data_IF_361197249909
#
_entry.id   IF_361197249909
#
_cell.length_a   1.000
_cell.length_b   1.000
_cell.length_c   1.000
_cell.angle_alpha   90.00
_cell.angle_beta   90.00
_cell.angle_gamma   90.00
#
_symmetry.space_group_name_H-M   'P 1'
#
loop_
_entity.id
_entity.type
_entity.pdbx_description
1 polymer ?
#
# COMPACT_ATOMS: atom_id res chain seq x y z
N UNK A 1 -8.01 -2.94 22.78
CA UNK A 1 -8.71 -2.50 21.44
C UNK A 1 -10.16 -3.52 21.55
N UNK A 2 -10.27 -4.33 22.67
CA UNK A 2 -11.30 -5.56 23.11
C UNK A 2 -12.06 -5.84 21.94
N UNK A 3 -11.38 -6.24 21.25
CA UNK A 3 -11.48 -6.55 19.79
C UNK A 3 -12.28 -6.01 18.83
N UNK A 4 -12.40 -4.24 18.48
CA UNK A 4 -13.02 -3.42 18.21
C UNK A 4 -12.86 -3.85 16.16
N UNK A 5 -11.76 -4.43 15.74
CA UNK A 5 -11.99 -4.70 14.81
C UNK A 5 -13.05 -5.54 14.22
N UNK A 6 -13.92 -6.73 15.07
CA UNK A 6 -14.78 -7.16 14.83
C UNK A 6 -16.03 -6.79 15.40
N UNK A 7 -16.11 -5.68 16.43
CA UNK A 7 -17.35 -5.24 17.19
C UNK A 7 -18.05 -4.37 16.71
N UNK A 8 -17.05 -3.45 16.26
CA UNK A 8 -17.24 -1.70 15.78
C UNK A 8 -17.06 -1.63 14.28
N UNK A 9 -16.95 -2.95 13.55
CA UNK A 9 -17.48 -2.86 12.26
C UNK A 9 -18.41 -1.95 11.57
N UNK A 10 -20.38 -2.15 12.13
CA UNK A 10 -20.84 -1.29 11.53
C UNK A 10 -20.77 -0.21 12.28
N UNK A 11 -19.98 0.61 13.19
CA UNK A 11 -19.55 1.52 13.04
C UNK A 11 -18.35 2.60 12.38
N UNK A 12 -17.30 1.61 12.18
CA UNK A 12 -16.71 2.09 10.78
C UNK A 12 -17.26 2.47 9.35
N UNK A 13 -18.30 1.21 9.10
CA UNK A 13 -19.88 1.93 7.73
C UNK A 13 -20.13 3.21 8.40
N UNK A 14 -20.62 3.42 9.20
CA UNK A 14 -21.37 4.43 9.65
C UNK A 14 -20.85 5.71 9.76
N UNK A 15 -19.31 5.60 10.01
CA UNK A 15 -18.51 6.77 9.82
C UNK A 15 -18.06 6.81 8.42
N UNK A 16 -18.32 6.12 7.45
CA UNK A 16 -18.14 6.16 5.70
C UNK A 16 -19.22 6.81 5.66
N UNK A 17 -20.48 6.59 6.32
CA UNK A 17 -22.06 7.62 5.45
C UNK A 17 -22.11 8.72 6.17
N UNK A 18 -21.52 9.01 7.27
CA UNK A 18 -22.29 10.46 8.24
C UNK A 18 -20.91 11.43 8.34
N UNK A 19 -19.91 11.68 6.74
CA UNK A 19 -18.60 12.46 6.55
C UNK A 19 -19.10 13.69 6.97
N UNK A 20 -18.40 14.29 7.41
CA UNK A 20 -18.60 15.21 8.41
C UNK A 20 -17.06 16.70 7.08
N UNK A 21 -18.32 17.40 7.01
CA UNK A 21 -17.98 18.37 5.83
C UNK A 21 -17.20 19.06 6.80
N UNK A 22 -15.54 19.60 6.31
CA UNK A 22 -14.66 20.31 6.40
C UNK A 22 -14.01 21.53 6.29
N UNK A 23 -14.15 22.86 7.14
CA UNK A 23 -13.97 24.21 6.30
C UNK A 23 -12.19 24.52 6.50
N UNK A 24 -11.17 23.82 7.09
CA UNK A 24 -10.29 23.96 7.34
C UNK A 24 -9.29 22.99 6.98
N UNK A 25 -9.81 21.89 7.36
CA UNK A 25 -9.03 20.47 7.03
C UNK A 25 -9.74 20.11 5.82
N UNK A 26 -9.38 18.75 5.46
CA UNK A 26 -9.72 17.84 4.60
C UNK A 26 -11.16 17.18 5.46
N UNK A 27 -12.10 16.11 4.49
CA UNK A 27 -13.13 15.65 5.03
C UNK A 27 -12.86 14.22 5.76
N UNK A 28 -13.59 13.69 6.16
CA UNK A 28 -12.76 12.07 7.04
C UNK A 28 -13.35 11.27 5.70
N UNK A 29 -14.17 11.47 4.27
CA UNK A 29 -13.75 10.71 3.06
C UNK A 29 -12.76 11.04 2.60
N UNK A 30 -12.49 12.40 2.11
CA UNK A 30 -11.07 12.73 1.48
C UNK A 30 -9.92 12.30 2.37
N UNK A 31 -9.80 12.34 3.98
CA UNK A 31 -8.78 11.39 4.35
C UNK A 31 -8.75 9.79 3.96
N UNK A 32 -9.73 9.36 3.98
CA UNK A 32 -9.57 7.90 3.81
C UNK A 32 -9.69 7.74 2.09
N UNK A 33 -9.87 8.51 1.15
CA UNK A 33 -9.36 8.30 -0.12
C UNK A 33 -7.92 8.68 0.14
N UNK A 34 -6.94 9.39 0.70
CA UNK A 34 -5.86 9.64 0.20
C UNK A 34 -5.01 8.59 1.34
N UNK A 35 -5.72 7.96 2.27
CA UNK A 35 -5.29 6.50 3.11
C UNK A 35 -5.29 5.19 1.95
N UNK A 36 -6.68 5.22 1.26
CA UNK A 36 -6.76 4.22 0.50
C UNK A 36 -5.72 4.06 -0.98
N UNK A 37 -5.14 5.40 -1.62
CA UNK A 37 -4.02 6.12 -2.39
C UNK A 37 -3.24 5.48 -2.07
N UNK A 38 -2.82 5.38 -0.63
CA UNK A 38 -1.28 5.16 -0.26
C UNK A 38 -1.53 3.42 -0.32
N UNK A 39 -2.57 2.80 0.27
CA UNK A 39 -2.40 1.46 -0.17
C UNK A 39 -2.87 0.44 -1.39
N UNK A 40 -3.58 1.25 -1.68
CA UNK A 40 -4.24 0.29 -3.38
C UNK A 40 -3.17 0.61 -4.17
N UNK A 41 -2.11 -0.32 -4.21
CA UNK A 41 -0.73 -0.13 -5.48
C UNK A 41 -0.51 -1.39 -5.27
N UNK A 42 0.99 -1.60 -6.03
CA UNK A 42 1.86 -2.75 -6.11
C UNK A 42 1.10 -4.00 -5.51
N UNK A 43 1.36 -2.84 -3.85
CA UNK A 43 0.72 -4.38 -3.11
C UNK A 43 -0.49 -5.03 -3.29
N UNK A 44 -1.13 -4.82 -3.52
CA UNK A 44 -2.28 -5.68 -4.30
C UNK A 44 -2.39 -6.36 -5.88
N UNK A 45 -2.01 -6.16 -6.40
CA UNK A 45 -1.64 -6.98 -7.54
C UNK A 45 -0.49 -8.04 -7.25
N UNK A 46 0.85 -7.44 -7.57
CA UNK A 46 2.03 -7.65 -7.79
C UNK A 46 2.88 -8.47 -6.63
N UNK A 47 2.63 -7.76 -4.86
CA UNK A 47 2.37 -8.46 -4.07
C UNK A 47 1.66 -9.46 -3.65
N UNK A 48 0.56 -9.27 -4.25
CA UNK A 48 -0.24 -10.67 -3.95
C UNK A 48 0.32 -12.22 -4.76
N UNK A 49 1.02 -11.80 -5.51
CA UNK A 49 0.99 -12.80 -6.87
C UNK A 49 2.59 -13.29 -6.35
N UNK A 50 3.45 -11.92 -5.74
CA UNK A 50 4.65 -12.62 -4.76
C UNK A 50 4.58 -13.18 -3.75
N UNK A 51 3.34 -13.30 -2.81
CA UNK A 51 2.91 -13.68 -1.97
C UNK A 51 2.46 -15.40 -2.43
N UNK A 52 1.62 -15.60 -3.13
CA UNK A 52 1.57 -16.72 -3.76
C UNK A 52 2.32 -17.69 -4.50
N UNK A 53 3.34 -16.87 -5.20
CA UNK A 53 4.41 -17.44 -5.58
C UNK A 53 5.66 -18.14 -4.52
N UNK A 54 5.63 -17.63 -4.17
CA UNK A 54 6.81 -17.92 -2.48
C UNK A 54 6.29 -18.94 -1.52
N UNK A 55 4.82 -18.36 -1.36
CA UNK A 55 4.06 -19.45 0.02
C UNK A 55 2.79 -19.80 -0.17
N UNK A 56 3.02 -20.27 -1.66
CA UNK A 56 1.61 -20.49 -1.99
C UNK A 56 0.07 -20.33 -1.93
N UNK A 57 -0.92 -20.87 -2.04
CA UNK A 57 -2.33 -20.17 -2.14
C UNK A 57 -2.56 -19.82 -0.45
N UNK A 58 -1.93 -20.54 0.44
CA UNK A 58 -1.54 -20.20 1.97
C UNK A 58 -1.33 -18.96 2.48
N UNK A 59 -0.46 -18.26 1.64
CA UNK A 59 -0.12 -17.01 2.17
C UNK A 59 -1.17 -15.65 2.15
N UNK A 60 -2.53 -16.46 1.82
CA UNK A 60 -3.40 -15.33 1.03
C UNK A 60 -4.29 -15.45 2.62
N UNK A 61 -4.47 -16.89 3.22
CA UNK A 61 -5.06 -16.20 4.63
C UNK A 61 -4.18 -15.50 5.35
N UNK A 62 -2.94 -16.04 5.31
CA UNK A 62 -1.83 -14.87 6.47
C UNK A 62 -1.62 -13.82 6.03
N UNK A 63 -2.27 -13.23 4.97
CA UNK A 63 -2.81 -11.58 4.68
C UNK A 63 -3.55 -11.38 5.12
N UNK A 64 -4.83 -12.19 5.58
CA UNK A 64 -6.09 -12.06 6.45
C UNK A 64 -5.88 -11.72 7.52
N UNK A 65 -5.11 -12.72 7.84
CA UNK A 65 -4.84 -12.29 9.73
C UNK A 65 -3.97 -11.32 9.69
N UNK A 66 -3.24 -10.98 8.78
CA UNK A 66 -2.44 -9.52 8.96
C UNK A 66 -3.51 -8.43 8.80
N UNK A 67 -4.54 -8.36 8.54
CA UNK A 67 -5.18 -7.87 8.06
C UNK A 67 -6.90 -7.10 9.42
N UNK A 68 -6.46 -8.31 10.11
CA UNK A 68 -7.47 -8.34 10.80
C UNK A 68 -6.90 -8.38 12.06
N UNK A 69 -5.41 -8.14 12.52
CA UNK A 69 -5.05 -7.83 13.52
C UNK A 69 -4.04 -6.25 12.87
N UNK A 70 -4.02 -5.91 12.06
CA UNK A 70 -3.34 -4.99 11.51
C UNK A 70 -4.44 -3.49 11.82
N UNK A 71 -5.92 -3.94 11.53
CA UNK A 71 -7.28 -3.25 12.04
C UNK A 71 -7.13 -2.27 13.17
N UNK A 72 -6.71 -2.78 14.07
CA UNK A 72 -6.35 -2.89 15.62
C UNK A 72 -5.37 -1.78 15.38
N UNK A 73 -4.21 -2.28 15.40
CA UNK A 73 -3.51 -1.31 15.03
C UNK A 73 -3.26 -0.18 14.07
N UNK A 74 -4.09 0.07 13.06
CA UNK A 74 -4.45 1.12 12.27
C UNK A 74 -5.34 2.09 12.83
N UNK A 75 -6.21 1.43 13.97
CA UNK A 75 -7.09 2.32 14.98
C UNK A 75 -6.50 3.19 15.68
N UNK A 76 -5.34 2.68 16.74
CA UNK A 76 -4.80 3.04 17.27
C UNK A 76 -3.38 4.24 16.91
N UNK A 77 -2.49 3.96 15.98
CA UNK A 77 -2.08 4.56 15.32
C UNK A 77 -2.46 6.17 14.93
N UNK A 78 -3.94 6.14 13.88
CA UNK A 78 -4.68 6.88 13.26
C UNK A 78 -5.11 7.99 14.59
N UNK A 79 -5.89 7.25 15.25
CA UNK A 79 -6.62 7.98 16.35
C UNK A 79 -5.38 8.39 17.51
N UNK A 80 -3.98 8.38 17.08
CA UNK A 80 -2.98 9.21 17.91
C UNK A 80 -2.46 10.20 16.71
N UNK A 81 -2.71 10.31 15.64
CA UNK A 81 -1.83 10.81 14.55
C UNK A 81 -3.13 12.18 14.93
N UNK A 82 -4.30 11.91 14.70
CA UNK A 82 -5.33 12.81 15.20
C UNK A 82 -5.26 13.92 16.56
N UNK A 83 -4.93 12.81 17.80
CA UNK A 83 -5.18 13.62 18.80
C UNK A 83 -3.73 14.58 18.61
N UNK A 84 -2.34 14.06 18.00
CA UNK A 84 -1.26 14.68 18.56
C UNK A 84 -1.02 15.45 17.17
N UNK A 85 -1.81 16.03 16.04
CA UNK A 85 -1.40 16.76 15.13
C UNK A 85 -1.46 18.11 15.30
N UNK A 86 -0.92 19.36 14.18
CA UNK A 86 -0.88 20.40 14.27
C UNK A 86 -1.38 20.99 13.21
N UNK A 87 -1.28 22.59 13.32
CA UNK A 87 -1.65 23.48 12.05
C UNK A 87 -0.32 23.74 11.71
N UNK A 88 -0.29 23.55 10.20
CA UNK A 88 1.14 24.12 9.58
C UNK A 88 0.82 25.45 9.71
N UNK A 89 1.91 26.51 10.03
CA UNK A 89 1.78 28.14 9.91
C UNK A 89 1.43 28.44 8.99
N UNK A 90 2.47 27.94 7.66
CA UNK A 90 2.48 28.76 6.30
C UNK A 90 1.65 27.98 5.35
N UNK A 91 0.61 27.17 5.40
CA UNK A 91 -0.41 26.28 4.62
C UNK A 91 -2.00 26.35 5.74
N UNK A 92 -1.52 26.69 6.75
CA UNK A 92 -2.96 26.49 7.81
C UNK A 92 -3.59 24.89 7.76
N UNK A 93 -3.06 24.14 7.28
CA UNK A 93 -3.39 22.36 7.00
C UNK A 93 -2.83 22.17 8.31
N UNK A 94 -3.77 20.81 8.70
CA UNK A 94 -3.76 19.74 10.06
C UNK A 94 -2.78 18.94 9.49
N UNK A 95 -1.41 18.36 9.99
CA UNK A 95 -0.22 17.83 9.87
C UNK A 95 -0.17 16.73 10.75
N UNK A 96 0.00 15.36 11.13
CA UNK A 96 0.44 14.74 12.32
C UNK A 96 0.93 13.43 11.89
N UNK A 97 1.21 12.61 12.54
CA UNK A 97 1.62 11.13 12.24
C UNK A 97 2.54 10.75 13.35
N UNK A 98 3.29 9.89 13.32
CA UNK A 98 4.15 9.42 14.72
C UNK A 98 5.16 10.23 14.91
N UNK A 99 6.15 10.77 14.58
CA UNK A 99 7.30 11.53 14.99
C UNK A 99 6.56 12.82 16.05
N UNK A 100 5.23 13.18 15.36
CA UNK A 100 4.11 14.53 16.34
C UNK A 100 3.85 13.53 17.36
N UNK A 101 3.20 12.56 17.74
CA UNK A 101 2.78 12.09 18.53
C UNK A 101 4.07 11.37 19.68
N UNK A 102 5.19 10.72 19.21
CA UNK A 102 6.20 10.39 19.85
C UNK A 102 6.57 11.59 20.48
N UNK A 103 6.84 12.66 19.82
CA UNK A 103 7.49 14.46 20.62
C UNK A 103 6.29 14.68 21.17
N UNK A 104 5.41 14.38 21.69
CA UNK A 104 4.41 15.77 22.29
C UNK A 104 3.67 14.20 23.27
N UNK A 105 3.46 13.16 22.75
CA UNK A 105 2.69 12.23 24.03
C UNK A 105 3.45 12.55 25.35
N UNK A 106 4.39 12.45 25.43
CA UNK A 106 5.50 12.25 27.20
C UNK A 106 6.66 13.63 27.06
N UNK A 107 6.15 14.32 26.54
CA UNK A 107 7.03 16.06 26.46
C UNK A 107 6.64 16.48 27.92
N UNK A 108 5.98 16.35 28.52
CA UNK A 108 6.17 16.18 30.08
C UNK A 108 6.79 15.25 31.23
N UNK A 109 7.10 14.49 30.79
CA UNK A 109 8.18 13.40 31.38
C UNK A 109 9.72 13.72 31.32
N UNK A 110 10.84 13.49 32.14
CA UNK A 110 11.64 13.59 31.87
C UNK A 110 12.72 13.34 31.23
N UNK A 111 12.25 12.22 30.38
CA UNK A 111 12.77 11.51 29.73
C UNK A 111 12.16 11.46 28.55
N UNK A 112 10.95 12.64 27.90
CA UNK A 112 10.13 13.32 26.94
C UNK A 112 11.24 13.71 25.47
N UNK A 113 12.95 14.59 26.36
CA UNK A 113 13.54 14.49 25.00
C UNK A 113 14.31 13.78 24.73
N UNK A 114 14.30 12.66 25.02
CA UNK A 114 14.72 11.03 23.95
C UNK A 114 13.91 10.92 22.53
N UNK A 115 12.38 10.80 22.85
CA UNK A 115 11.43 10.83 22.28
C UNK A 115 11.44 12.03 21.01
N UNK A 116 11.85 13.46 21.30
CA UNK A 116 12.30 13.90 20.07
C UNK A 116 13.02 13.79 19.16
N UNK A 117 14.44 13.03 19.91
CA UNK A 117 15.09 12.44 19.28
C UNK A 117 14.82 11.34 18.22
N UNK A 118 13.89 10.51 18.73
CA UNK A 118 13.49 9.52 18.35
C UNK A 118 12.46 9.53 16.83
N UNK A 119 11.63 10.59 17.28
CA UNK A 119 10.30 11.48 16.43
C UNK A 119 11.48 12.16 15.30
N UNK A 120 12.46 12.53 15.51
CA UNK A 120 13.03 13.14 14.12
C UNK A 120 13.58 11.73 13.80
N UNK A 121 13.88 10.67 14.16
CA UNK A 121 14.54 9.39 13.52
C UNK A 121 13.28 8.84 13.08
N UNK A 122 12.54 8.52 13.17
CA UNK A 122 10.82 8.59 12.71
C UNK A 122 10.75 9.42 11.31
N UNK A 123 10.88 10.38 11.36
CA UNK A 123 10.69 11.53 10.46
C UNK A 123 11.55 11.33 9.36
N UNK A 124 13.09 10.81 9.78
CA UNK A 124 14.08 10.81 8.50
C UNK A 124 13.92 9.41 7.91
N UNK A 125 13.27 8.15 8.89
CA UNK A 125 13.05 7.24 8.32
C UNK A 125 12.47 7.11 7.12
N UNK A 126 11.45 7.89 7.43
CA UNK A 126 10.25 7.66 6.84
C UNK A 126 10.09 8.54 5.48
N UNK A 127 10.83 9.58 5.18
CA UNK A 127 10.90 10.53 4.16
C UNK A 127 11.78 9.50 3.35
N UNK A 128 12.69 8.73 3.58
CA UNK A 128 13.62 7.71 2.63
C UNK A 128 12.90 6.90 2.76
N UNK A 129 11.84 6.52 2.95
CA UNK A 129 11.39 4.80 2.83
C UNK A 129 10.13 5.31 1.78
N UNK A 130 9.15 7.08 2.11
CA UNK A 130 8.53 7.17 1.24
C UNK A 130 8.64 8.34 -0.12
N UNK A 131 10.27 8.86 0.07
CA UNK A 131 10.15 9.34 -0.92
C UNK A 131 11.46 8.41 -2.17
N UNK A 132 11.94 7.70 -1.99
CA UNK A 132 13.20 6.71 -2.25
C UNK A 132 12.87 5.68 -2.47
N UNK A 133 12.29 4.67 -1.36
CA UNK A 133 12.94 2.97 -1.34
C UNK A 133 10.98 2.54 -2.22
N UNK A 134 10.33 3.35 -1.49
CA UNK A 134 8.54 2.52 -2.27
C UNK A 134 8.11 2.90 -3.15
N UNK A 135 8.19 4.24 -3.93
CA UNK A 135 8.13 4.68 -4.79
C UNK A 135 8.75 3.72 -6.22
N UNK A 136 10.03 3.17 -5.91
CA UNK A 136 10.59 2.53 -6.76
C UNK A 136 9.60 1.24 -7.38
N UNK A 137 9.05 0.71 -6.04
CA UNK A 137 8.80 -0.88 -6.70
C UNK A 137 7.56 -0.28 -6.88
N UNK A 138 6.62 0.96 -6.97
CA UNK A 138 5.57 1.53 -7.85
C UNK A 138 5.57 1.33 -9.19
N UNK A 139 6.51 1.91 -9.52
CA UNK A 139 7.40 2.26 -10.38
C UNK A 139 7.55 0.90 -11.95
N UNK A 140 8.36 -0.44 -10.84
CA UNK A 140 8.97 -1.16 -11.53
C UNK A 140 7.74 -2.22 -11.84
N UNK A 141 6.68 -2.44 -10.89
CA UNK A 141 5.18 -3.15 -11.53
C UNK A 141 4.71 -2.80 -12.25
N UNK A 142 4.41 -0.83 -12.85
CA UNK A 142 4.28 -0.25 -13.90
C UNK A 142 4.92 -0.95 -15.06
N UNK A 143 5.60 -0.32 -15.02
CA UNK A 143 7.18 -0.68 -16.12
C UNK A 143 6.78 -2.33 -16.46
N UNK A 144 6.66 -3.56 -15.82
CA UNK A 144 6.79 -4.84 -15.52
C UNK A 144 5.55 -5.09 -16.47
N UNK A 145 4.39 -4.57 -15.93
CA UNK A 145 3.01 -4.83 -16.02
C UNK A 145 2.94 -4.33 -17.98
N UNK A 146 3.64 -3.06 -18.54
CA UNK A 146 3.05 -2.27 -19.97
C UNK A 146 4.35 -2.89 -20.71
N UNK A 147 5.42 -3.49 -19.80
CA UNK A 147 6.22 -4.65 -20.94
C UNK A 147 5.28 -5.67 -21.50
N UNK A 148 4.63 -6.12 -20.15
CA UNK A 148 3.95 -7.13 -20.78
C UNK A 148 2.51 -7.15 -21.87
N UNK A 149 2.29 -5.99 -21.52
CA UNK A 149 0.93 -5.33 -22.46
C UNK A 149 1.34 -4.98 -23.71
N UNK A 150 2.17 -4.32 -24.00
CA UNK A 150 2.24 -3.84 -25.16
C UNK A 150 4.03 -3.37 -25.48
N UNK A 151 4.81 -4.22 -25.09
CA UNK A 151 6.05 -4.24 -25.44
C UNK A 151 7.03 -3.24 -25.19
N UNK A 152 6.12 -2.33 -24.47
CA UNK A 152 6.76 -0.70 -23.95
C UNK A 152 8.59 -1.34 -23.28
N UNK A 153 9.13 -0.57 -23.87
CA UNK A 153 10.55 -0.50 -23.22
C UNK A 153 10.58 0.42 -21.76
N UNK A 154 11.11 -0.33 -21.05
CA UNK A 154 10.86 0.41 -19.08
C UNK A 154 11.06 1.60 -18.49
N UNK A 155 12.23 1.98 -20.15
CA UNK A 155 13.38 3.28 -20.10
C UNK A 155 11.58 4.43 -19.91
N UNK A 156 11.29 4.20 -21.02
CA UNK A 156 9.70 4.84 -21.81
C UNK A 156 8.58 5.33 -20.51
N UNK A 157 8.49 3.84 -20.02
CA UNK A 157 7.40 4.13 -18.87
C UNK A 157 8.28 4.88 -17.95
N UNK A 158 9.24 4.99 -17.57
CA UNK A 158 10.36 5.52 -16.58
C UNK A 158 9.85 6.77 -16.59
N UNK A 159 10.12 7.44 -18.15
CA UNK A 159 10.13 9.07 -18.51
C UNK A 159 8.86 9.73 -18.31
N UNK A 160 7.91 8.47 -19.09
CA UNK A 160 6.19 9.50 -19.04
C UNK A 160 5.70 9.18 -17.35
N UNK A 161 6.06 8.05 -16.72
CA UNK A 161 5.70 8.22 -15.25
C UNK A 161 6.35 9.38 -14.99
N UNK A 162 8.06 10.05 -14.59
CA UNK A 162 8.42 10.56 -14.20
C UNK A 162 7.78 12.52 -14.52
N UNK A 163 7.49 12.25 -15.93
CA UNK A 163 6.57 13.83 -16.28
C UNK A 163 4.93 14.02 -15.57
N UNK A 164 4.71 12.53 -15.60
CA UNK A 164 3.38 12.84 -14.96
C UNK A 164 3.51 13.56 -13.68
N UNK A 165 4.11 12.40 -12.71
CA UNK A 165 4.39 12.56 -11.52
C UNK A 165 4.68 14.38 -11.15
N UNK A 166 6.09 14.46 -11.73
CA UNK A 166 6.41 15.72 -11.80
C UNK A 166 5.38 17.14 -11.85
N UNK A 167 4.25 16.76 -12.63
CA UNK A 167 3.55 17.79 -13.15
C UNK A 167 2.40 18.20 -12.09
N UNK A 168 2.11 16.51 -11.21
CA UNK A 168 0.49 16.72 -9.74
C UNK A 168 1.97 17.09 -8.68
N UNK A 169 2.97 16.56 -8.39
CA UNK A 169 3.79 16.93 -7.23
C UNK A 169 4.38 18.53 -7.16
N UNK A 170 4.71 18.73 -8.23
CA UNK A 170 5.37 20.31 -8.42
C UNK A 170 3.45 21.35 -8.02
N UNK A 171 2.51 20.64 -8.11
CA UNK A 171 1.07 21.40 -7.74
C UNK A 171 0.90 21.67 -6.00
N UNK A 172 1.74 21.06 -5.69
CA UNK A 172 1.03 20.70 -3.98
C UNK A 172 0.05 19.75 -3.86
N UNK A 173 0.04 19.63 -2.25
CA UNK A 173 -1.12 18.67 -1.40
C UNK A 173 -2.23 18.81 -1.74
N UNK A 174 -3.02 20.31 -2.32
CA UNK A 174 -4.67 20.07 -2.53
C UNK A 174 -4.63 19.49 -3.89
N UNK A 175 -3.64 19.70 -4.96
CA UNK A 175 -4.00 18.64 -6.11
C UNK A 175 -3.99 17.01 -6.15
N UNK A 176 -3.03 16.92 -5.28
CA UNK A 176 -2.59 15.46 -5.05
C UNK A 176 -4.23 15.15 -4.00
N UNK A 177 -4.42 15.65 -3.17
CA UNK A 177 -5.74 15.06 -2.41
C UNK A 177 -6.79 15.21 -3.52
N UNK A 178 -7.37 15.81 -4.48
CA UNK A 178 -7.88 16.23 -5.38
C UNK A 178 -8.35 15.30 -6.37
N UNK A 179 -6.53 14.84 -7.19
CA UNK A 179 -6.35 13.46 -7.84
C UNK A 179 -6.80 12.34 -7.06
N UNK A 180 -6.36 11.86 -5.70
CA UNK A 180 -6.68 10.63 -5.13
C UNK A 180 -8.22 10.73 -5.09
N UNK A 181 -8.83 11.45 -4.66
CA UNK A 181 -10.25 11.15 -4.44
C UNK A 181 -11.38 10.79 -5.52
N UNK A 182 -10.92 11.13 -7.19
CA UNK A 182 -11.80 11.07 -7.95
C UNK A 182 -11.30 9.51 -8.45
N UNK A 183 -9.87 9.60 -8.87
CA UNK A 183 -9.32 8.19 -9.45
C UNK A 183 -8.90 6.89 -8.54
N UNK A 184 -8.89 7.11 -7.05
CA UNK A 184 -9.17 5.41 -6.48
C UNK A 184 -10.36 5.14 -5.94
N UNK A 185 -11.55 5.43 -5.91
CA UNK A 185 -12.58 4.92 -5.81
C UNK A 185 -13.15 4.54 -7.20
N UNK A 186 -12.61 4.54 -8.25
CA UNK A 186 -13.50 4.36 -9.50
C UNK A 186 -12.24 3.62 -10.13
N UNK A 187 -10.85 3.21 -9.20
CA UNK A 187 -9.99 2.31 -9.89
C UNK A 187 -10.69 0.96 -8.95
N UNK A 188 -10.55 1.37 -7.76
CA UNK A 188 -11.12 0.02 -6.86
C UNK A 188 -12.16 -0.42 -7.12
N UNK A 189 -13.47 0.15 -7.46
CA UNK A 189 -14.63 -0.38 -7.54
C UNK A 189 -14.54 -1.36 -9.19
N UNK A 190 -13.87 -0.44 -10.23
CA UNK A 190 -13.96 -1.24 -11.29
C UNK A 190 -12.95 -2.80 -11.09
N UNK A 191 -11.81 -2.59 -10.48
CA UNK A 191 -11.09 -3.63 -10.36
C UNK A 191 -11.67 -5.00 -9.47
N UNK A 192 -12.43 -4.75 -8.79
CA UNK A 192 -13.38 -5.30 -7.76
C UNK A 192 -14.55 -5.95 -8.06
N UNK A 193 -15.09 -5.28 -9.50
CA UNK A 193 -16.20 -5.68 -10.39
C UNK A 193 -16.13 -6.14 -10.97
N UNK A 194 -14.59 -6.54 -11.83
CA UNK A 194 -13.91 -7.38 -13.17
C UNK A 194 -13.40 -8.75 -11.69
N UNK A 195 -13.34 -8.76 -10.99
CA UNK A 195 -13.28 -9.57 -10.25
C UNK A 195 -14.18 -10.66 -10.03
N UNK A 196 -15.50 -9.76 -9.05
CA UNK A 196 -16.63 -9.96 -8.65
C UNK A 196 -17.02 -11.28 -10.37
N UNK A 197 -17.02 -10.66 -11.36
CA UNK A 197 -17.25 -11.42 -12.65
C UNK A 197 -16.63 -12.77 -13.02
N UNK A 198 -14.93 -12.13 -12.77
CA UNK A 198 -14.17 -13.57 -12.95
C UNK A 198 -14.55 -14.59 -12.06
N UNK A 199 -15.01 -14.22 -10.55
CA UNK A 199 -15.73 -15.33 -9.59
C UNK A 199 -16.75 -15.89 -9.77
N UNK A 200 -17.31 -14.75 -10.64
CA UNK A 200 -18.67 -15.66 -10.66
C UNK A 200 -18.57 -16.59 -12.03
N UNK A 201 -18.21 -16.09 -12.95
CA UNK A 201 -17.76 -16.88 -14.41
C UNK A 201 -16.73 -18.44 -13.76
N UNK A 202 -16.34 -18.36 -12.78
CA UNK A 202 -15.86 -19.58 -11.84
C UNK A 202 -16.04 -19.87 -10.55
N UNK A 203 -17.52 -20.09 -10.57
CA UNK A 203 -18.05 -20.01 -9.20
C UNK A 203 -17.93 -21.39 -8.60
N UNK A 204 -17.86 -22.60 -9.66
CA UNK A 204 -17.43 -23.92 -9.07
C UNK A 204 -16.14 -23.97 -8.50
N UNK A 205 -15.01 -22.95 -8.91
CA UNK A 205 -13.97 -23.06 -8.22
C UNK A 205 -13.71 -22.46 -6.87
N UNK A 206 -14.81 -21.42 -6.74
CA UNK A 206 -14.89 -21.07 -5.14
C UNK A 206 -14.26 -21.73 -3.79
N UNK A 207 -15.53 -22.84 -3.77
CA UNK A 207 -15.04 -24.17 -2.99
C UNK A 207 -13.21 -24.86 -2.92
N UNK A 208 -12.67 -24.85 -4.02
CA UNK A 208 -11.52 -25.40 -4.33
C UNK A 208 -10.27 -24.42 -3.87
N UNK A 209 -10.71 -23.30 -3.98
CA UNK A 209 -9.89 -21.60 -4.17
C UNK A 209 -9.84 -21.76 -2.33
N UNK A 210 -10.98 -21.76 -1.67
CA UNK A 210 -11.16 -22.07 0.03
C UNK A 210 -10.27 -22.81 0.21
N UNK A 211 -10.67 -24.03 -0.07
CA UNK A 211 -9.71 -25.11 0.43
C UNK A 211 -8.29 -25.19 -0.24
N UNK A 212 -7.69 -24.76 -1.14
CA UNK A 212 -6.80 -24.94 -1.49
C UNK A 212 -5.83 -23.26 0.03
N UNK A 213 -6.78 -22.34 -0.14
CA UNK A 213 -6.22 -21.75 0.48
C UNK A 213 -6.23 -21.88 2.14
N UNK A 214 -6.93 -22.48 2.53
CA UNK A 214 -6.59 -23.28 4.21
C UNK A 214 -6.06 -24.36 4.26
N UNK A 215 -6.48 -25.03 3.58
CA UNK A 215 -5.59 -26.60 3.63
C UNK A 215 -3.90 -26.75 3.60
N UNK A 216 -3.25 -24.95 2.20
CA UNK A 216 -2.10 -24.72 2.25
C UNK A 216 -1.35 -23.68 2.86
N UNK A 217 -2.43 -23.51 3.80
CA UNK A 217 -1.97 -22.55 5.29
C UNK A 217 -1.73 -22.82 6.64
N UNK A 218 -2.39 -24.29 6.21
CA UNK A 218 -1.81 -25.00 7.57
C UNK A 218 -1.02 -26.43 7.52
N UNK A 219 -0.38 -26.87 6.53
CA UNK A 219 0.33 -28.05 6.04
C UNK A 219 -0.36 -29.32 5.87
N UNK A 220 -1.94 -29.03 5.98
CA UNK A 220 -2.89 -30.64 5.55
C UNK A 220 -2.39 -30.67 3.79
N UNK A 221 -2.02 -29.46 2.98
CA UNK A 221 -1.94 -29.86 1.84
C UNK A 221 -0.63 -30.09 0.98
N UNK A 222 -1.07 -31.47 0.45
CA UNK A 222 0.50 -32.42 -0.04
C UNK A 222 1.06 -31.92 -1.25
N UNK A 223 1.39 -30.93 -1.50
CA UNK A 223 1.99 -30.03 -2.60
C UNK A 223 2.58 -28.77 -1.83
N UNK A 224 1.55 -27.99 -0.72
CA UNK A 224 2.58 -26.70 -0.43
C UNK A 224 2.48 -27.21 1.18
N UNK A 225 2.83 -28.27 1.77
CA UNK A 225 2.63 -28.44 3.01
C UNK A 225 4.35 -28.32 3.77
N UNK A 226 5.07 -28.79 2.64
CA UNK A 226 6.70 -28.21 3.03
C UNK A 226 7.10 -26.68 3.21
N UNK A 227 6.33 -25.99 2.85
CA UNK A 227 6.44 -24.35 2.50
C UNK A 227 5.42 -23.77 3.53
N UNK A 228 5.33 -24.12 4.33
CA UNK A 228 3.80 -23.23 5.57
C UNK A 228 4.86 -22.28 6.20
N UNK A 229 5.55 -22.62 6.23
CA UNK A 229 6.59 -20.77 6.82
C UNK A 229 7.20 -19.88 6.09
N UNK A 230 7.21 -20.46 4.94
CA UNK A 230 7.57 -19.34 3.53
C UNK A 230 5.71 -18.83 3.71
N UNK A 231 4.57 -19.67 3.35
CA UNK A 231 3.32 -18.97 3.71
C UNK A 231 2.82 -18.04 4.11
N UNK A 232 3.07 -18.46 5.64
CA UNK A 232 3.69 -17.21 7.14
C UNK A 232 4.20 -16.31 6.81
N UNK A 233 5.46 -16.23 6.56
CA UNK A 233 6.59 -15.46 5.73
C UNK A 233 5.84 -14.54 4.96
N UNK A 234 5.52 -14.92 4.07
CA UNK A 234 5.06 -13.94 2.47
C UNK A 234 4.17 -13.30 2.53
N UNK A 235 2.74 -14.07 3.23
CA UNK A 235 1.60 -13.52 4.03
C UNK A 235 1.46 -12.36 5.07
N UNK A 236 2.61 -12.57 6.23
CA UNK A 236 3.01 -11.46 6.74
C UNK A 236 3.73 -10.02 6.06
N UNK A 237 4.72 -10.68 5.53
CA UNK A 237 5.38 -9.98 4.68
C UNK A 237 4.70 -8.81 3.39
N UNK A 238 3.52 -9.56 2.52
CA UNK A 238 2.57 -8.75 2.08
C UNK A 238 1.63 -8.21 2.00
N UNK A 239 1.25 -9.04 3.43
CA UNK A 239 0.41 -8.18 4.13
C UNK A 239 0.67 -7.17 4.56
N UNK A 240 0.85 -6.74 5.80
CA UNK A 240 1.94 -5.55 6.18
C UNK A 240 2.69 -4.63 4.95
N UNK A 241 2.89 -5.24 3.79
CA UNK A 241 2.96 -4.14 2.55
C UNK A 241 1.69 -3.47 2.03
N UNK A 242 1.10 -4.36 2.10
CA UNK A 242 -0.04 -3.61 1.33
C UNK A 242 -1.36 -2.53 1.81
N UNK A 243 -1.42 -3.49 3.55
CA UNK A 243 -2.06 -2.69 4.37
C UNK A 243 -1.39 -1.37 5.13
N UNK A 244 -0.67 -1.62 5.47
CA UNK A 244 0.46 0.02 5.89
C UNK A 244 0.07 -0.22 7.46
N UNK A 245 -0.81 -1.01 7.45
CA UNK A 245 -1.08 -0.96 9.52
C UNK A 245 0.26 -0.82 9.94
N UNK A 246 0.47 -0.41 11.26
CA UNK A 246 1.65 -0.64 11.87
C UNK A 246 3.07 -0.02 11.42
N UNK A 247 2.69 0.87 10.40
CA UNK A 247 4.26 1.61 9.52
C UNK A 247 4.16 2.56 9.57
N UNK A 248 3.10 3.59 10.83
CA UNK A 248 2.79 4.69 10.75
C UNK A 248 2.86 5.50 9.51
N UNK A 249 2.22 4.87 8.10
CA UNK A 249 2.13 6.04 7.18
C UNK A 249 0.23 6.32 7.29
N UNK A 250 -0.46 5.22 7.98
CA UNK A 250 -2.07 5.77 8.06
C UNK A 250 -1.80 7.07 9.21
N UNK A 251 -1.09 7.27 9.47
CA UNK A 251 -1.52 8.68 10.60
C UNK A 251 -1.72 9.94 9.84
N UNK A 252 -0.54 10.10 9.06
CA UNK A 252 -0.82 11.48 8.07
C UNK A 252 -1.81 11.70 7.62
N UNK A 253 -2.57 11.04 6.85
CA UNK A 253 -3.97 10.91 6.07
C UNK A 253 -4.86 11.04 7.29
N UNK A 254 -5.28 10.43 8.17
CA UNK A 254 -5.54 10.65 9.18
C UNK A 254 -5.47 11.93 10.17
N UNK A 255 -4.66 12.42 10.21
CA UNK A 255 -4.15 13.57 11.15
C UNK A 255 -4.78 14.65 9.67
N UNK A 256 -4.51 14.90 8.76
CA UNK A 256 -5.48 16.00 7.63
C UNK A 256 -6.80 16.22 8.29
N UNK A 257 -7.49 15.31 8.31
CA UNK A 257 -8.77 14.98 8.32
C UNK A 257 -9.32 16.18 9.39
N UNK A 258 -10.41 17.10 9.37
CA UNK A 258 -11.04 17.64 10.58
C UNK A 258 -12.33 16.97 10.82
N UNK A 259 -12.18 16.40 12.27
CA UNK A 259 -13.48 15.84 12.92
C UNK A 259 -13.97 16.08 14.18
N UNK A 260 -14.98 15.84 14.87
CA UNK A 260 -15.56 16.10 16.30
C UNK A 260 -14.88 15.44 17.19
N UNK A 261 -14.40 13.84 16.95
CA UNK A 261 -13.40 12.93 17.37
C UNK A 261 -12.46 11.96 16.74
N UNK A 262 -11.07 12.24 17.72
CA UNK A 262 -10.05 11.05 16.88
C UNK A 262 -10.69 9.83 16.71
N UNK A 263 -11.20 9.24 17.43
CA UNK A 263 -11.84 7.71 17.23
C UNK A 263 -12.41 8.02 15.53
N UNK A 264 -13.22 8.43 15.43
CA UNK A 264 -13.62 8.36 14.15
C UNK A 264 -12.91 8.49 12.89
N UNK A 265 -11.68 8.74 12.93
CA UNK A 265 -10.80 8.68 11.99
C UNK A 265 -9.69 7.28 11.97
N UNK A 266 -9.84 6.86 13.70
CA UNK A 266 -9.47 5.69 14.05
C UNK A 266 -10.35 4.31 13.46
N UNK A 267 -11.12 4.43 13.54
CA UNK A 267 -12.85 3.75 12.45
C UNK A 267 -12.52 3.87 11.55
N UNK A 268 -12.59 4.67 10.79
CA UNK A 268 -12.17 5.01 9.07
C UNK A 268 -11.38 4.03 8.60
N UNK A 269 -10.07 4.94 9.29
CA UNK A 269 -8.62 3.79 9.03
C UNK A 269 -8.37 2.65 9.31
N UNK A 270 -9.12 2.51 10.25
CA UNK A 270 -8.94 0.58 10.55
C UNK A 270 -10.23 -0.28 9.48
N UNK A 271 -11.07 0.72 8.95
CA UNK A 271 -11.99 -0.20 7.55
C UNK A 271 -10.83 0.02 6.44
N UNK A 272 -10.05 0.91 6.26
CA UNK A 272 -9.54 1.03 5.39
C UNK A 272 -8.46 -0.22 4.68
N UNK A 273 -8.31 -0.79 5.93
CA UNK A 273 -7.13 -2.25 6.10
C UNK A 273 -8.59 -2.88 5.40
N UNK A 274 -9.70 -3.02 5.94
CA UNK A 274 -10.25 -4.14 5.08
C UNK A 274 -10.67 -4.09 3.73
N UNK A 275 -10.76 -3.05 3.46
CA UNK A 275 -11.16 -2.02 2.25
C UNK A 275 -10.02 -2.85 1.07
N UNK A 276 -8.41 -2.61 1.91
CA UNK A 276 -7.04 -3.07 1.09
C UNK A 276 -7.06 -4.50 0.94
N UNK A 277 -7.20 -5.22 1.83
CA UNK A 277 -6.99 -6.44 2.11
C UNK A 277 -7.59 -7.82 1.83
N UNK A 278 -8.63 -7.30 2.74
CA UNK A 278 -10.22 -8.38 2.41
C UNK A 278 -10.83 -8.45 1.11
N UNK A 279 -10.58 -6.95 0.40
CA UNK A 279 -11.22 -6.69 -0.50
C UNK A 279 -10.38 -6.88 -1.45
N UNK A 280 -9.48 -5.92 -1.88
CA UNK A 280 -8.64 -5.88 -3.16
C UNK A 280 -8.03 -7.05 -3.56
N UNK A 281 -6.95 -7.21 -1.97
CA UNK A 281 -6.12 -8.04 -2.41
C UNK A 281 -6.53 -9.71 -2.66
N UNK A 282 -7.75 -9.82 -1.93
CA UNK A 282 -8.54 -11.00 -2.17
C UNK A 282 -9.01 -11.27 -3.79
N UNK A 283 -9.49 -10.25 -3.94
CA UNK A 283 -9.91 -10.70 -5.47
C UNK A 283 -8.66 -11.22 -6.37
N UNK A 284 -7.81 -9.95 -6.42
CA UNK A 284 -6.63 -10.56 -6.75
C UNK A 284 -5.93 -11.77 -6.57
N UNK A 285 -6.32 -12.60 -5.24
CA UNK A 285 -5.48 -13.67 -5.07
C UNK A 285 -6.62 -14.79 -5.58
N UNK A 286 -8.12 -14.06 -5.65
CA UNK A 286 -9.17 -15.47 -6.35
C UNK A 286 -9.03 -15.47 -7.81
N UNK A 287 -8.87 -14.07 -8.72
CA UNK A 287 -8.51 -13.97 -10.19
C UNK A 287 -7.18 -15.02 -10.21
N UNK A 288 -5.87 -14.92 -9.58
CA UNK A 288 -4.83 -15.41 -9.79
C UNK A 288 -4.95 -17.19 -9.88
N UNK A 289 -5.90 -17.74 -8.51
CA UNK A 289 -5.97 -18.60 -8.24
C UNK A 289 -7.00 -19.58 -8.34
N UNK A 290 -8.01 -18.96 -8.84
CA UNK A 290 -9.56 -19.69 -9.69
C UNK A 290 -8.97 -19.63 -11.00
N UNK A 291 -8.04 -19.06 -11.88
CA UNK A 291 -7.73 -19.41 -13.32
C UNK A 291 -6.51 -19.99 -13.62
N UNK A 292 -5.96 -20.58 -12.34
CA UNK A 292 -4.98 -21.54 -12.20
C UNK A 292 -3.51 -20.34 -13.19
N UNK A 293 -3.20 -19.43 -12.61
CA UNK A 293 -2.37 -18.30 -13.39
C UNK A 293 -1.38 -18.08 -12.42
N UNK A 294 -0.57 -19.32 -11.57
CA UNK A 294 0.20 -18.83 -11.34
C UNK A 294 1.27 -20.28 -10.74
N UNK A 295 2.71 -19.90 -10.82
CA UNK A 295 3.71 -21.12 -10.21
C UNK A 295 3.81 -20.64 -8.74
N UNK A 296 4.70 -21.74 -8.12
CA UNK A 296 5.23 -21.70 -6.86
C UNK A 296 6.31 -22.51 -6.90
N UNK A 297 7.34 -21.44 -5.91
CA UNK A 297 8.54 -22.13 -5.38
C UNK A 297 9.00 -22.64 -4.30
N UNK A 298 9.94 -23.57 -4.77
CA UNK A 298 10.38 -24.43 -3.05
C UNK A 298 10.95 -23.58 -2.11
N UNK A 299 11.79 -22.42 -3.08
CA UNK A 299 12.28 -21.27 -1.94
C UNK A 299 12.16 -19.89 -2.19
N UNK A 300 12.33 -18.60 -1.85
CA UNK A 300 12.18 -17.15 -2.12
C UNK A 300 12.82 -16.70 -3.55
N UNK A 301 12.82 -17.50 -4.21
CA UNK A 301 13.94 -17.00 -5.66
C UNK A 301 12.75 -17.77 -6.48
N UNK A 302 13.04 -17.12 -7.84
CA UNK A 302 12.14 -17.96 -9.72
C UNK A 302 13.59 -18.67 -9.64
N UNK A 303 14.80 -18.86 -9.49
CA UNK A 303 15.93 -19.71 -9.54
C UNK A 303 15.51 -21.06 -8.25
N UNK A 304 14.60 -21.08 -7.82
CA UNK A 304 14.63 -22.39 -7.01
C UNK A 304 13.91 -23.18 -7.87
N UNK A 305 13.26 -24.95 -7.04
CA UNK A 305 12.24 -25.36 -7.98
C UNK A 305 11.38 -25.13 -7.80
N UNK A 306 10.78 -25.56 -9.30
CA UNK A 306 9.06 -25.23 -9.40
C UNK A 306 8.51 -26.35 -8.84
N UNK A 307 7.02 -26.06 -7.74
CA UNK A 307 6.47 -27.46 -6.78
C UNK A 307 5.10 -27.14 -7.23
N UNK A 308 4.72 -26.31 -8.32
CA UNK A 308 3.06 -26.20 -8.68
C UNK A 308 3.63 -25.38 -9.82
N UNK A 309 3.07 -25.61 -10.90
CA UNK A 309 2.36 -25.00 -12.06
C UNK A 309 1.34 -25.08 -12.72
N UNK A 310 0.85 -24.05 -12.70
CA UNK A 310 -1.07 -23.84 -13.16
C UNK A 310 -0.99 -23.81 -14.80
N UNK A 311 -2.02 -24.52 -15.44
CA UNK A 311 -2.02 -24.21 -16.67
C UNK A 311 -2.08 -23.16 -17.67
N UNK A 312 -2.53 -21.85 -16.93
CA UNK A 312 -3.30 -20.30 -17.71
C UNK A 312 -1.85 -19.28 -17.58
N UNK A 313 -0.50 -20.05 -16.98
CA UNK A 313 0.52 -18.87 -17.15
C UNK A 313 1.54 -19.36 -18.03
N UNK A 314 1.87 -18.64 -18.69
CA UNK A 314 2.90 -18.59 -19.82
C UNK A 314 4.73 -19.41 -19.17
N UNK A 315 5.03 -19.29 -19.81
CA UNK A 315 6.22 -20.40 -19.01
C UNK A 315 7.08 -19.33 -19.22
N UNK A 316 7.26 -17.94 -20.11
CA UNK A 316 8.15 -16.95 -19.85
C UNK A 316 7.28 -15.54 -18.67
N UNK A 317 6.46 -15.80 -18.12
CA UNK A 317 5.70 -15.03 -17.03
C UNK A 317 6.78 -15.22 -15.68
N UNK A 318 7.20 -13.74 -15.50
CA UNK A 318 8.27 -13.65 -14.30
C UNK A 318 6.84 -13.37 -13.03
N UNK A 319 7.37 -13.30 -11.89
CA UNK A 319 6.72 -13.24 -10.79
C UNK A 319 5.77 -11.63 -10.58
N UNK A 320 4.72 -11.64 -10.54
CA UNK A 320 4.33 -10.21 -10.31
C UNK A 320 3.17 -9.84 -10.41
N UNK A 321 2.72 -8.86 -11.59
CA UNK A 321 1.86 -8.37 -12.20
C UNK A 321 1.33 -9.20 -13.39
N UNK A 322 2.33 -10.52 -13.89
CA UNK A 322 2.15 -11.17 -15.08
C UNK A 322 1.49 -12.42 -14.34
N UNK A 323 1.09 -12.36 -13.65
CA UNK A 323 0.62 -13.36 -13.06
C UNK A 323 -1.37 -13.21 -13.38
N UNK A 324 -1.82 -11.82 -12.58
CA UNK A 324 -2.67 -11.48 -12.36
C UNK A 324 -3.49 -10.76 -13.99
N UNK A 325 -2.29 -10.60 -14.78
CA UNK A 325 -2.55 -10.28 -16.44
C UNK A 325 -2.67 -12.05 -16.81
N UNK A 326 -2.08 -12.90 -17.10
CA UNK A 326 -2.58 -14.02 -17.30
C UNK A 326 -3.73 -14.73 -16.08
N UNK A 327 -4.30 -14.11 -15.61
CA UNK A 327 -5.39 -14.59 -15.23
C UNK A 327 -6.92 -14.10 -15.64
N UNK A 328 -6.14 -12.56 -15.61
CA UNK A 328 -7.41 -12.38 -16.75
C UNK A 328 -7.80 -12.49 -18.03
N UNK A 329 -6.43 -12.82 -18.22
CA UNK A 329 -6.36 -13.29 -20.16
C UNK A 329 -7.31 -14.64 -20.23
N UNK A 330 -6.89 -15.39 -18.86
CA UNK A 330 -7.33 -16.97 -19.23
C UNK A 330 -8.75 -16.56 -19.67
N UNK A 331 -9.71 -15.59 -18.87
CA UNK A 331 -10.77 -15.38 -18.51
C UNK A 331 -11.35 -14.37 -20.01
N UNK A 332 -10.39 -13.39 -20.42
CA UNK A 332 -10.79 -12.40 -21.64
C UNK A 332 -9.61 -12.35 -21.80
N UNK A 333 -9.65 -12.99 -23.29
CA UNK A 333 -8.49 -13.03 -24.17
C UNK A 333 -8.42 -11.87 -24.93
N UNK A 334 -6.93 -11.25 -24.82
CA UNK A 334 -6.24 -10.08 -25.27
C UNK A 334 -6.86 -8.84 -24.54
N UNK A 335 -7.81 -8.75 -23.42
CA UNK A 335 -8.33 -7.57 -22.96
C UNK A 335 -7.12 -7.87 -21.82
N UNK A 336 -6.89 -8.84 -20.82
CA UNK A 336 -6.13 -9.44 -19.64
C UNK A 336 -4.89 -8.08 -19.49
N UNK A 337 -3.57 -8.27 -20.36
CA UNK A 337 -2.87 -7.73 -19.87
C UNK A 337 -2.33 -6.06 -20.03
N UNK A 338 -3.68 -5.60 -20.85
CA UNK A 338 -3.73 -4.34 -20.99
C UNK A 338 -4.73 -3.57 -19.89
N UNK A 339 -5.84 -4.30 -19.60
CA UNK A 339 -6.31 -4.17 -18.13
C UNK A 339 -5.86 -3.90 -17.10
N UNK A 340 -4.83 -4.72 -17.14
CA UNK A 340 -3.62 -4.47 -15.50
C UNK A 340 -2.76 -3.65 -15.28
N UNK A 341 -2.05 -3.82 -17.01
CA UNK A 341 -1.57 -2.61 -16.78
C UNK A 341 -1.63 -1.44 -16.73
N UNK A 342 -3.12 -0.69 -17.16
CA UNK A 342 -3.74 0.49 -16.99
C UNK A 342 -4.07 0.32 -15.41
N UNK A 343 -4.39 -0.04 -14.79
CA UNK A 343 -5.22 -0.09 -12.99
C UNK A 343 -4.36 -0.21 -12.45
N UNK A 344 -2.68 -0.93 -13.09
CA UNK A 344 -1.44 -0.90 -11.82
C UNK A 344 -1.08 0.39 -12.12
N UNK A 345 -1.19 1.09 -12.87
CA UNK A 345 -0.50 2.38 -13.35
C UNK A 345 -1.52 3.73 -12.71
N UNK A 346 -2.62 3.33 -12.73
CA UNK A 346 -3.44 4.51 -11.84
C UNK A 346 -3.19 4.31 -10.48
N UNK A 347 -3.18 2.71 -10.13
CA UNK A 347 -2.56 2.43 -8.17
C UNK A 347 -1.67 2.88 -8.24
N UNK A 348 -0.68 2.60 -8.51
CA UNK A 348 0.83 2.48 -8.42
C UNK A 348 0.68 4.35 -8.54
N UNK A 349 0.41 5.07 -9.10
CA UNK A 349 0.73 6.26 -9.23
C UNK A 349 0.36 7.11 -8.16
N UNK A 350 -1.51 6.93 -8.11
CA UNK A 350 -1.70 7.45 -6.59
C UNK A 350 -1.12 6.72 -5.58
N UNK A 351 -0.37 5.75 -5.45
CA UNK A 351 0.44 5.74 -3.99
C UNK A 351 1.64 5.73 -4.23
N UNK A 352 2.57 6.60 -5.19
CA UNK A 352 3.66 7.24 -5.36
C UNK A 352 3.26 8.81 -4.91
N UNK A 353 2.36 9.11 -5.13
CA UNK A 353 1.85 10.88 -4.65
C UNK A 353 1.18 10.72 -3.11
N UNK A 354 0.46 9.63 -2.72
CA UNK A 354 0.65 9.47 -1.23
C UNK A 354 1.70 9.35 -0.26
N UNK A 355 2.94 8.83 -0.86
CA UNK A 355 3.61 8.43 -0.60
C UNK A 355 4.94 10.13 -0.55
N UNK A 356 4.68 10.75 -1.55
CA UNK A 356 5.03 11.98 -1.42
C UNK A 356 4.62 13.06 -0.30
N UNK A 357 3.09 12.87 -0.22
CA UNK A 357 2.40 13.66 1.34
C UNK A 357 3.12 12.91 1.99
N UNK A 358 3.39 11.81 2.86
CA UNK A 358 3.68 11.43 3.64
C UNK A 358 5.17 11.60 3.56
N UNK A 359 6.15 11.76 2.71
CA UNK A 359 7.69 12.18 2.95
C UNK A 359 7.18 13.92 3.25
N UNK A 360 7.15 14.55 2.62
CA UNK A 360 6.13 15.99 3.14
C UNK A 360 6.28 16.29 4.07
N UNK A 361 5.15 15.79 5.04
CA UNK A 361 4.31 15.86 6.35
C UNK A 361 6.06 15.64 7.19
N UNK A 362 6.43 14.93 6.97
CA UNK A 362 7.88 14.77 7.57
C UNK A 362 9.01 15.39 7.80
N UNK A 363 8.69 16.04 6.37
CA UNK A 363 9.89 17.09 6.25
C UNK A 363 9.80 18.49 6.77
N UNK A 364 8.33 18.60 6.54
CA UNK A 364 7.94 19.82 7.20
C UNK A 364 8.27 19.64 9.12
N UNK A 365 7.36 18.30 9.75
CA UNK A 365 8.34 18.55 11.24
C UNK A 365 9.60 18.68 11.33
N UNK A 366 10.57 18.09 10.55
CA UNK A 366 11.48 18.52 11.11
C UNK A 366 12.14 19.97 10.41
N UNK A 367 11.64 20.39 9.19
CA UNK A 367 12.23 22.07 9.17
C UNK A 367 11.52 22.96 10.18
N UNK A 368 10.12 22.77 10.90
CA UNK A 368 9.44 23.64 11.64
C UNK A 368 9.65 24.61 11.83
N UNK A 369 11.06 24.53 12.74
CA UNK A 369 11.78 25.31 13.75
C UNK A 369 12.79 26.07 13.27
N UNK A 370 12.72 25.75 11.93
CA UNK A 370 14.40 26.87 10.98
C UNK A 370 13.21 27.91 10.66
N UNK A 371 13.96 28.80 10.95
CA UNK A 371 13.59 30.50 10.70
C UNK A 371 14.10 30.37 9.10
N UNK A 372 14.92 30.18 8.35
CA UNK A 372 14.92 30.24 7.19
C UNK A 372 13.83 29.77 5.97
N UNK A 373 13.28 30.48 5.12
CA UNK A 373 12.75 30.57 4.30
C UNK A 373 13.14 29.23 2.95
N UNK A 374 14.36 29.85 2.81
CA UNK A 374 15.37 29.39 1.60
C UNK A 374 15.68 28.42 2.08
N UNK A 375 15.76 27.85 2.90
CA UNK A 375 16.18 26.07 3.34
C UNK A 375 15.43 25.61 3.35
N UNK A 376 13.89 25.94 3.96
CA UNK A 376 12.95 24.69 3.65
C UNK A 376 12.39 24.97 2.09
N UNK A 377 12.20 25.95 1.32
CA UNK A 377 11.61 25.87 -0.25
C UNK A 377 12.97 24.69 -0.60
N UNK A 378 14.43 24.91 -0.33
CA UNK A 378 14.77 23.98 -1.03
C UNK A 378 15.29 22.52 -0.26
N UNK A 379 15.12 22.11 0.94
CA UNK A 379 14.26 21.04 1.12
C UNK A 379 13.33 20.55 0.34
N UNK A 380 12.18 20.99 0.21
CA UNK A 380 11.28 20.85 -0.51
C UNK A 380 11.71 20.32 -2.14
N UNK A 381 12.55 21.07 -3.28
CA UNK A 381 12.53 20.87 -3.70
C UNK A 381 13.66 19.37 -4.17
N UNK A 382 14.31 19.21 -3.55
CA UNK A 382 15.11 18.08 -2.82
C UNK A 382 14.31 17.08 -2.81
N UNK A 383 13.40 17.00 -1.63
CA UNK A 383 12.48 16.00 -1.93
C UNK A 383 11.84 15.50 -3.08
N UNK A 384 11.29 16.64 -3.97
CA UNK A 384 10.39 16.44 -5.31
C UNK A 384 11.53 15.69 -6.36
N UNK A 385 12.77 16.23 -6.02
CA UNK A 385 13.80 15.40 -7.13
C UNK A 385 14.10 14.44 -6.49
N UNK A 386 13.73 13.79 -5.12
CA UNK A 386 14.73 12.28 -5.00
C UNK A 386 13.30 11.48 -4.87
N UNK A 387 12.25 11.54 -5.15
CA UNK A 387 11.16 10.99 -5.26
C UNK A 387 11.17 11.07 -6.66
N UNK A 388 11.09 11.44 -7.44
CA UNK A 388 11.51 11.44 -9.65
C UNK A 388 12.33 10.43 -9.80
N UNK A 389 13.74 10.85 -9.27
CA UNK A 389 14.93 10.02 -8.94
C UNK A 389 15.15 8.61 -8.84
N UNK A 390 14.06 7.84 -7.60
CA UNK A 390 13.39 7.09 -7.25
C UNK A 390 12.62 6.27 -7.95
N UNK A 391 11.08 6.58 -8.74
CA UNK A 391 10.40 6.51 -9.82
C UNK A 391 11.12 5.57 -11.09
N UNK A 392 12.57 6.88 -11.53
CA UNK A 392 12.97 6.72 -13.02
C UNK A 392 13.69 5.46 -12.95
N UNK A 393 14.90 5.53 -11.56
CA UNK A 393 15.31 4.20 -11.06
C UNK A 393 14.61 2.81 -10.96
N UNK A 394 13.25 2.70 -10.28
CA UNK A 394 12.76 2.11 -9.89
C UNK A 394 11.87 1.16 -11.55
N UNK A 395 11.89 2.00 -12.22
CA UNK A 395 11.04 1.58 -13.68
C UNK A 395 12.23 0.52 -14.04
N UNK A 396 13.39 1.18 -13.99
CA UNK A 396 14.44 0.23 -15.15
C UNK A 396 15.07 -0.78 -13.92
N UNK A 397 14.80 -0.66 -12.67
CA UNK A 397 15.71 -1.84 -12.04
C UNK A 397 15.35 -3.04 -11.76
N UNK A 398 15.94 -3.91 -11.63
CA UNK A 398 15.03 -5.34 -11.40
C UNK A 398 14.63 -5.32 -10.36
N UNK A 399 13.39 -6.44 -10.47
CA UNK A 399 11.87 -6.85 -9.73
C UNK A 399 12.91 -6.92 -8.24
N UNK A 400 13.62 -7.94 -8.06
CA UNK A 400 14.31 -8.29 -6.87
C UNK A 400 15.07 -6.94 -6.24
N UNK A 401 15.64 -6.05 -6.78
CA UNK A 401 16.53 -4.64 -6.06
C UNK A 401 14.96 -3.91 -5.89
N UNK A 402 14.01 -3.34 -6.68
CA UNK A 402 13.17 -2.63 -6.12
C UNK A 402 12.32 -2.89 -5.17
N UNK A 403 11.78 -4.08 -5.22
CA UNK A 403 11.59 -5.37 -3.99
C UNK A 403 11.97 -4.86 -2.35
N UNK A 404 13.32 -5.64 -3.00
CA UNK A 404 14.57 -5.19 -1.73
C UNK A 404 14.73 -4.01 -0.67
N UNK A 405 14.68 -2.97 -1.56
CA UNK A 405 14.88 -1.46 -1.49
C UNK A 405 13.23 -1.23 -0.40
N UNK A 406 12.18 -1.78 -1.12
CA UNK A 406 10.26 -1.04 -0.60
C UNK A 406 10.75 -2.21 1.17
N UNK A 407 10.88 -3.29 1.04
CA UNK A 407 10.94 -4.34 2.02
C UNK A 407 11.99 -3.74 3.35
N UNK A 408 13.22 -2.90 3.34
CA UNK A 408 13.62 -2.34 3.80
C UNK A 408 13.20 -0.77 4.06
N UNK A 409 12.68 -0.20 3.52
CA UNK A 409 11.38 0.83 3.84
C UNK A 409 10.60 0.57 4.84
N UNK A 410 9.71 -0.27 4.66
CA UNK A 410 8.73 -0.87 5.34
C UNK A 410 9.26 -1.75 6.85
N UNK A 411 10.09 -2.45 6.94
CA UNK A 411 10.41 -3.06 7.87
C UNK A 411 11.27 -1.82 9.08
N UNK A 412 11.96 -0.72 8.52
CA UNK A 412 12.39 0.16 9.21
C UNK A 412 11.14 1.23 9.75
N UNK A 413 10.53 1.43 9.03
CA UNK A 413 9.30 2.32 9.22
C UNK A 413 8.29 1.96 10.31
N UNK A 414 8.17 0.21 10.70
CA UNK A 414 7.65 -1.24 11.36
C UNK A 414 7.98 -0.71 12.52
N UNK A 415 9.38 -1.21 12.61
CA UNK A 415 10.13 -1.23 13.41
C UNK A 415 10.30 -0.16 14.87
N UNK A 416 10.02 1.02 14.19
CA UNK A 416 10.25 2.16 14.82
C UNK A 416 8.25 2.77 15.21
N UNK A 417 8.15 2.33 14.70
CA UNK A 417 6.26 2.76 14.74
C UNK A 417 5.90 1.50 16.03
N UNK A 418 6.05 0.17 16.55
CA UNK A 418 5.91 -0.60 17.61
C UNK A 418 6.40 0.14 18.95
#
# INVERSE_FOLDING_TARGET
>A
TMFLQFVNIPDMIRQLREGEDSKDGTSSLQSLMMSLAGRVGMGNIGGVATAIAFGGPGAVFWMWVMALLGAATSFIESTLGQIYKERDRDTGEYRGGPAYYFTKAYSHKPWGKALVVYGVLFAIVTIFATSYFLPGVQANGVAAAVEQAWSVEPWIVAVAMVILLAFIVLGGVKRIATFAVYVVPVMAVLYIVFALIILFLNADQIPVVFGSIFSSAFGMDAVFGAIVGLAIQWGVRRGVYSNEAGQGTGPHAAAAAEVSHPAKQGLVQAFAVYIDTLFVCSATAFIIISTGAYRVYESESEAGAVIFEGGSLPATASVGPAYVQSGFDAMFSGFGPTFVAVALAFFAFTTIVAYYYMAEVNLVFITRNFSNPLFRRVALRALQGLILVSVAYGAVATTGAAWGLGDIGVGSMAWLNI
#
